data_IF_442800551761
#
_entry.id   IF_442800551761
#
_cell.length_a   1.000
_cell.length_b   1.000
_cell.length_c   1.000
_cell.angle_alpha   90.00
_cell.angle_beta   90.00
_cell.angle_gamma   90.00
#
_symmetry.space_group_name_H-M   'P 1'
#
loop_
_entity.id
_entity.type
_entity.pdbx_description
1 polymer ?
#
# COMPACT_ATOMS: atom_id res chain seq x y z
N UNK A 1 39.90 -31.91 13.78
CA UNK A 1 39.24 -30.65 12.94
C UNK A 1 37.39 -31.19 12.78
N UNK A 2 37.09 -32.54 12.50
CA UNK A 2 36.15 -33.07 12.39
C UNK A 2 35.07 -33.38 13.46
N UNK A 3 35.27 -32.50 14.60
CA UNK A 3 33.94 -32.57 15.67
C UNK A 3 32.96 -31.20 15.30
N UNK A 4 33.77 -30.20 14.64
CA UNK A 4 33.03 -29.04 14.29
C UNK A 4 32.01 -29.06 13.33
N UNK A 5 31.87 -30.00 12.28
CA UNK A 5 30.90 -29.81 11.13
C UNK A 5 29.65 -30.77 11.56
N UNK A 6 29.97 -31.88 12.32
CA UNK A 6 28.95 -32.53 12.66
C UNK A 6 27.86 -31.58 13.98
N UNK A 7 28.51 -31.01 14.73
CA UNK A 7 27.68 -30.32 15.64
C UNK A 7 27.04 -28.98 15.01
N UNK A 8 27.51 -28.30 14.15
CA UNK A 8 26.82 -27.69 13.05
C UNK A 8 25.48 -27.81 12.14
N UNK A 9 25.32 -29.07 12.11
CA UNK A 9 24.56 -29.74 11.05
C UNK A 9 23.26 -29.98 11.75
N UNK A 10 24.26 -30.87 13.48
CA UNK A 10 22.61 -31.23 14.05
C UNK A 10 22.05 -29.67 14.69
N UNK A 11 22.75 -29.10 14.63
CA UNK A 11 22.25 -27.27 15.01
C UNK A 11 20.75 -26.73 14.47
N UNK A 12 21.59 -26.86 13.03
CA UNK A 12 20.89 -26.30 12.40
C UNK A 12 19.43 -27.26 11.93
N UNK A 13 19.56 -28.71 12.06
CA UNK A 13 18.88 -29.62 12.18
C UNK A 13 17.82 -29.37 13.02
N UNK A 14 18.02 -29.21 13.95
CA UNK A 14 17.38 -29.26 15.28
C UNK A 14 16.77 -27.88 15.83
N UNK A 15 17.26 -26.79 15.74
CA UNK A 15 16.59 -25.40 15.96
C UNK A 15 15.88 -24.79 14.94
N UNK A 16 16.13 -24.70 14.00
CA UNK A 16 15.26 -24.05 12.53
C UNK A 16 13.82 -25.01 12.43
N UNK A 17 13.68 -26.07 12.42
CA UNK A 17 12.68 -26.65 12.61
C UNK A 17 11.54 -26.13 14.13
N UNK A 18 12.70 -26.13 15.60
CA UNK A 18 11.92 -25.86 16.54
C UNK A 18 11.36 -24.14 16.40
N UNK A 19 12.34 -23.79 15.94
CA UNK A 19 12.13 -21.98 15.67
C UNK A 19 10.96 -21.54 14.63
N UNK A 20 10.89 -22.69 13.61
CA UNK A 20 9.77 -22.54 12.35
C UNK A 20 8.51 -23.01 13.29
N UNK A 21 8.18 -24.39 14.09
CA UNK A 21 7.25 -24.96 15.15
C UNK A 21 6.79 -23.45 15.95
N UNK A 22 7.29 -22.96 16.64
CA UNK A 22 7.08 -21.61 17.53
C UNK A 22 6.56 -20.32 16.63
N UNK A 23 7.01 -20.64 15.65
CA UNK A 23 6.41 -19.65 14.87
C UNK A 23 4.57 -20.06 14.00
N UNK A 24 5.02 -20.93 13.75
CA UNK A 24 3.91 -22.06 12.96
C UNK A 24 2.60 -22.02 14.13
N UNK A 25 2.91 -22.16 15.34
CA UNK A 25 2.33 -22.23 16.67
C UNK A 25 1.64 -21.18 17.15
N UNK A 26 2.46 -19.79 17.12
CA UNK A 26 1.75 -18.65 17.19
C UNK A 26 0.72 -18.26 16.50
N UNK A 27 1.06 -18.43 14.87
CA UNK A 27 -0.16 -18.01 14.04
C UNK A 27 -1.21 -18.92 14.00
N UNK A 28 -2.27 -18.31 14.40
CA UNK A 28 -3.54 -19.41 14.35
C UNK A 28 -4.10 -19.55 12.83
N UNK A 29 -3.83 -21.08 12.81
CA UNK A 29 -4.35 -21.62 11.44
C UNK A 29 -5.38 -21.14 10.76
N UNK A 30 -6.02 -20.96 11.18
CA UNK A 30 -7.56 -20.31 10.91
C UNK A 30 -7.44 -18.98 9.48
N UNK A 31 -6.02 -18.56 9.90
CA UNK A 31 -5.50 -17.47 8.63
C UNK A 31 -4.69 -17.96 7.34
N UNK A 32 -4.54 -19.73 7.49
CA UNK A 32 -3.91 -20.25 6.48
C UNK A 32 -5.60 -20.82 5.43
N UNK A 33 -7.03 -20.36 6.11
CA UNK A 33 -7.79 -20.70 5.18
C UNK A 33 -8.62 -19.70 4.34
N UNK A 34 -7.84 -18.13 4.77
CA UNK A 34 -7.94 -16.90 4.10
C UNK A 34 -6.75 -16.98 2.75
N UNK A 35 -5.98 -17.46 3.13
CA UNK A 35 -4.95 -17.64 2.04
C UNK A 35 -5.52 -18.97 0.60
N UNK A 36 -6.60 -19.40 1.17
CA UNK A 36 -7.19 -20.28 -0.16
C UNK A 36 -8.36 -18.90 -0.67
N UNK A 37 -7.79 -18.06 -0.10
CA UNK A 37 -9.13 -16.98 -1.41
C UNK A 37 -8.25 -16.21 -2.51
N UNK A 38 -6.68 -16.70 -1.74
CA UNK A 38 -5.71 -16.28 -3.01
C UNK A 38 -5.23 -17.01 -4.27
N UNK A 39 -6.52 -17.98 -3.87
CA UNK A 39 -7.00 -18.88 -5.60
C UNK A 39 -7.48 -18.11 -6.64
N UNK A 40 -8.25 -17.21 -5.90
CA UNK A 40 -8.99 -16.59 -7.10
C UNK A 40 -7.95 -15.43 -7.35
N UNK A 41 -6.78 -14.96 -7.38
CA UNK A 41 -5.88 -14.41 -8.09
C UNK A 41 -5.33 -15.06 -9.40
N UNK A 42 -5.96 -16.58 -9.37
CA UNK A 42 -5.43 -17.47 -10.68
C UNK A 42 -6.33 -16.89 -12.10
N UNK A 43 -7.49 -16.39 -11.36
CA UNK A 43 -8.36 -15.65 -12.37
C UNK A 43 -7.73 -14.73 -13.45
N UNK A 44 -6.34 -14.15 -12.61
CA UNK A 44 -5.80 -13.22 -13.51
C UNK A 44 -5.49 -13.67 -14.87
N UNK A 45 -5.07 -15.21 -14.83
CA UNK A 45 -4.16 -15.62 -15.70
C UNK A 45 -5.00 -15.80 -16.79
N UNK A 46 -6.59 -15.44 -17.14
CA UNK A 46 -7.60 -15.62 -17.91
C UNK A 46 -8.04 -14.61 -18.31
N UNK A 47 -7.07 -13.07 -18.08
CA UNK A 47 -7.72 -11.86 -18.46
C UNK A 47 -6.39 -11.20 -19.32
N UNK A 48 -7.04 -11.07 -20.44
CA UNK A 48 -5.31 -10.48 -20.80
C UNK A 48 -5.65 -8.68 -20.12
N UNK A 49 -7.03 -8.15 -20.37
CA UNK A 49 -7.13 -6.57 -19.12
C UNK A 49 -6.07 -6.98 -17.91
N UNK A 50 -6.03 -7.46 -17.61
CA UNK A 50 -4.97 -7.22 -16.30
C UNK A 50 -3.79 -7.45 -16.50
N UNK A 51 -2.91 -7.90 -17.25
CA UNK A 51 -1.93 -8.17 -18.13
C UNK A 51 -1.55 -6.88 -18.60
N UNK A 52 -2.54 -6.07 -19.19
CA UNK A 52 -2.36 -5.01 -20.09
C UNK A 52 -2.04 -4.20 -18.53
N UNK A 53 -3.07 -3.87 -17.81
CA UNK A 53 -2.91 -3.14 -16.81
C UNK A 53 -1.43 -3.15 -15.81
N UNK A 54 -1.01 -4.71 -15.66
CA UNK A 54 0.37 -4.60 -15.21
C UNK A 54 1.06 -3.76 -15.86
N UNK A 55 1.40 -4.13 -17.54
CA UNK A 55 1.99 -4.06 -18.43
C UNK A 55 1.97 -2.57 -17.99
N UNK A 56 0.93 -2.06 -18.14
CA UNK A 56 0.72 -0.37 -17.90
C UNK A 56 1.68 0.13 -16.96
N UNK A 57 1.39 -0.74 -15.41
CA UNK A 57 1.87 0.03 -14.29
C UNK A 57 3.10 -0.10 -13.84
N UNK A 58 3.80 -1.41 -15.17
CA UNK A 58 5.33 -1.22 -14.67
C UNK A 58 5.99 -0.06 -15.93
N UNK A 59 5.33 -0.08 -17.00
CA UNK A 59 6.03 1.37 -17.74
C UNK A 59 5.98 2.49 -16.92
N UNK A 60 4.96 3.43 -16.34
CA UNK A 60 4.64 3.97 -15.78
C UNK A 60 5.30 3.78 -13.92
N UNK A 61 5.80 3.14 -13.78
CA UNK A 61 6.69 3.09 -12.33
C UNK A 61 7.47 3.88 -11.65
N UNK A 62 7.69 4.97 -12.77
CA UNK A 62 8.53 6.01 -11.50
C UNK A 62 7.61 7.12 -11.23
N UNK A 63 6.51 7.47 -12.54
CA UNK A 63 5.53 8.44 -11.94
C UNK A 63 4.37 7.78 -10.86
N UNK A 64 4.25 6.78 -11.03
CA UNK A 64 3.86 6.03 -9.59
C UNK A 64 4.15 6.25 -8.38
N UNK A 65 5.48 6.09 -8.22
CA UNK A 65 6.15 5.84 -7.09
C UNK A 65 6.40 7.48 -6.50
N UNK A 66 6.44 8.38 -7.65
CA UNK A 66 6.51 9.70 -7.39
C UNK A 66 5.27 10.31 -6.61
N UNK A 67 4.34 10.00 -7.28
CA UNK A 67 2.80 10.35 -6.54
C UNK A 67 2.92 9.30 -5.01
N UNK A 68 3.42 8.15 -5.25
CA UNK A 68 3.31 7.61 -3.73
C UNK A 68 4.19 7.99 -2.48
N UNK A 69 5.19 8.62 -2.84
CA UNK A 69 6.46 9.10 -2.35
C UNK A 69 5.45 10.92 -1.54
N UNK A 70 4.91 11.32 -2.67
CA UNK A 70 4.16 12.29 -2.17
C UNK A 70 2.94 12.44 -1.50
N UNK A 71 2.26 10.88 -1.37
CA UNK A 71 1.26 10.62 -0.73
C UNK A 71 2.20 10.80 0.58
N UNK A 72 3.23 9.80 0.97
CA UNK A 72 4.01 9.64 1.97
C UNK A 72 4.63 10.97 2.83
N UNK A 73 4.79 11.65 2.35
CA UNK A 73 5.06 12.95 2.54
C UNK A 73 3.70 13.91 2.92
N UNK A 74 2.78 14.19 2.40
CA UNK A 74 1.80 14.32 2.72
C UNK A 74 0.53 13.57 4.08
N UNK A 75 1.23 12.36 4.18
CA UNK A 75 0.44 11.74 5.49
C UNK A 75 2.09 11.85 6.60
N UNK A 76 3.07 12.27 6.34
CA UNK A 76 3.76 12.63 7.68
C UNK A 76 3.27 13.92 7.97
N UNK A 77 4.07 14.85 7.34
CA UNK A 77 3.41 16.48 7.89
C UNK A 77 1.67 16.52 7.92
N UNK A 78 0.96 15.80 7.73
CA UNK A 78 -0.28 16.30 7.94
C UNK A 78 -0.74 15.37 8.97
N UNK A 79 0.45 14.15 9.41
CA UNK A 79 0.31 14.07 11.19
C UNK A 79 0.87 14.51 11.94
N UNK A 80 2.37 15.13 11.57
CA UNK A 80 2.61 15.79 12.63
C UNK A 80 2.03 17.38 13.19
N UNK A 81 1.57 18.05 11.80
CA UNK A 81 0.71 18.68 12.12
C UNK A 81 -0.45 19.16 13.06
N UNK A 82 -1.48 18.15 12.98
CA UNK A 82 -2.47 17.56 13.66
C UNK A 82 -2.09 16.64 15.28
N UNK A 83 -0.78 16.32 15.04
CA UNK A 83 -0.56 16.05 16.88
C UNK A 83 -0.41 17.09 17.43
N UNK A 84 0.13 17.93 16.62
CA UNK A 84 1.04 19.71 17.76
C UNK A 84 -0.24 20.64 17.99
N UNK A 85 -1.46 20.05 16.92
CA UNK A 85 -3.01 20.91 17.09
C UNK A 85 -3.67 20.52 18.16
N UNK A 86 -3.71 19.03 18.28
CA UNK A 86 -4.78 18.05 18.93
C UNK A 86 -4.35 17.85 20.16
N UNK A 87 -2.88 17.06 20.13
CA UNK A 87 -2.34 16.69 21.27
C UNK A 87 -2.33 16.76 22.41
N UNK A 88 -2.70 18.46 22.76
CA UNK A 88 -2.86 18.71 24.07
C UNK A 88 -4.21 18.73 24.63
N UNK A 89 -5.22 19.10 23.60
CA UNK A 89 -6.54 18.84 23.80
C UNK A 89 -7.31 17.41 24.00
N UNK A 90 -6.54 16.59 23.28
CA UNK A 90 -6.90 15.45 22.76
C UNK A 90 -6.09 14.37 22.99
N UNK A 91 -5.42 13.80 24.39
CA UNK A 91 -4.33 13.35 24.76
C UNK A 91 -4.06 12.06 24.38
N UNK A 92 -5.73 11.36 24.41
CA UNK A 92 -6.08 10.08 24.08
C UNK A 92 -6.27 9.32 22.96
N UNK A 93 -6.48 10.72 22.15
CA UNK A 93 -6.96 10.12 20.77
C UNK A 93 -5.28 10.70 19.29
N UNK A 94 -4.59 11.42 20.21
CA UNK A 94 -3.58 12.45 19.74
C UNK A 94 -2.28 12.23 20.44
N UNK A 95 -2.05 10.48 20.70
CA UNK A 95 -0.76 10.26 21.29
C UNK A 95 0.60 10.61 20.57
N UNK A 96 0.49 9.71 19.53
CA UNK A 96 1.93 10.17 19.25
C UNK A 96 1.57 10.71 17.67
N UNK A 97 2.81 11.03 16.97
CA UNK A 97 2.70 11.10 15.49
C UNK A 97 2.08 9.31 14.85
N UNK A 98 2.77 8.52 14.62
CA UNK A 98 2.10 7.09 14.53
C UNK A 98 1.12 6.63 14.81
N UNK A 99 0.32 7.54 15.87
CA UNK A 99 -1.31 6.80 16.32
C UNK A 99 -1.88 8.01 15.01
N UNK A 100 -1.64 9.37 14.81
CA UNK A 100 -1.99 10.29 14.53
C UNK A 100 -1.94 9.91 12.89
N UNK A 101 -1.11 9.57 12.49
CA UNK A 101 -1.25 9.08 10.89
C UNK A 101 -2.25 8.00 10.79
N UNK A 102 -3.01 7.31 11.52
CA UNK A 102 -4.46 6.78 11.13
C UNK A 102 -5.42 7.72 10.89
N UNK A 103 -5.66 8.86 11.70
CA UNK A 103 -6.40 9.87 10.86
C UNK A 103 -5.94 10.65 9.67
N UNK A 104 -5.00 10.92 9.79
CA UNK A 104 -4.71 11.49 8.39
C UNK A 104 -4.82 10.67 7.47
N UNK A 105 -4.23 9.25 7.51
CA UNK A 105 -4.29 8.16 6.34
C UNK A 105 -5.86 8.07 6.06
N UNK A 106 -6.94 8.18 6.84
CA UNK A 106 -7.87 8.15 6.63
C UNK A 106 -8.54 9.14 6.16
N UNK A 107 -8.00 10.20 6.37
CA UNK A 107 -8.61 11.37 5.81
C UNK A 107 -7.97 11.71 4.29
N UNK A 108 -6.96 11.49 4.17
CA UNK A 108 -6.34 11.92 2.58
C UNK A 108 -7.30 10.55 1.76
N UNK A 109 -7.60 9.73 2.20
CA UNK A 109 -8.13 8.67 1.45
C UNK A 109 -9.29 8.50 1.35
N UNK A 110 -10.07 9.75 1.81
CA UNK A 110 -11.46 10.11 1.87
C UNK A 110 -12.16 9.28 2.54
N UNK A 111 -11.83 8.40 3.25
CA UNK A 111 -12.38 7.01 4.02
C UNK A 111 -13.14 7.94 5.38
N UNK A 112 -12.65 8.25 5.65
CA UNK A 112 -13.24 8.98 7.13
C UNK A 112 -14.08 8.82 7.94
N UNK A 113 -13.54 7.41 8.70
CA UNK A 113 -14.37 6.58 9.56
C UNK A 113 -15.23 7.80 11.14
N UNK A 114 -14.47 8.69 11.18
CA UNK A 114 -15.67 9.87 12.18
C UNK A 114 -14.91 9.30 13.72
N UNK A 115 -14.09 7.93 13.85
CA UNK A 115 -13.60 7.76 15.35
C UNK A 115 -12.62 8.98 15.86
N UNK A 116 -11.89 9.20 15.00
CA UNK A 116 -10.76 10.45 15.35
C UNK A 116 -11.20 12.05 14.92
N UNK A 117 -11.13 12.90 15.33
CA UNK A 117 -11.62 13.96 14.41
C UNK A 117 -11.30 15.43 15.42
N UNK A 118 -10.89 16.54 14.67
CA UNK A 118 -10.00 17.78 15.45
C UNK A 118 -11.28 18.62 15.84
N UNK A 119 -10.88 18.67 17.34
CA UNK A 119 -11.64 19.63 17.75
C UNK A 119 -11.11 21.09 18.30
N UNK A 120 -10.06 21.34 18.60
CA UNK A 120 -9.56 22.62 18.34
C UNK A 120 -9.82 23.67 16.43
N UNK A 121 -9.69 24.75 16.55
CA UNK A 121 -9.74 25.59 15.43
C UNK A 121 -8.55 25.53 14.57
N UNK A 122 -7.38 25.27 14.69
CA UNK A 122 -6.41 24.99 14.28
C UNK A 122 -6.43 23.96 13.86
N UNK A 123 -6.63 22.71 14.35
CA UNK A 123 -7.27 21.37 14.03
C UNK A 123 -8.15 21.38 12.86
N UNK A 124 -8.75 21.76 12.93
CA UNK A 124 -10.48 22.13 11.84
C UNK A 124 -9.75 22.58 10.25
N UNK A 125 -8.90 23.22 10.54
CA UNK A 125 -7.99 24.37 9.40
C UNK A 125 -7.48 23.56 8.96
N UNK A 126 -6.40 22.72 9.71
CA UNK A 126 -5.19 21.56 9.35
C UNK A 126 -5.98 20.16 8.74
N UNK A 127 -7.24 20.15 9.27
CA UNK A 127 -7.80 18.89 8.75
C UNK A 127 -8.41 19.41 7.34
N UNK A 128 -9.21 21.16 6.75
CA UNK A 128 -9.75 20.64 5.90
C UNK A 128 -8.39 21.33 5.21
N UNK A 129 -7.37 21.50 5.14
CA UNK A 129 -6.25 21.60 4.05
C UNK A 129 -5.66 20.09 3.80
N UNK A 130 -5.81 19.40 5.26
CA UNK A 130 -5.68 17.99 4.73
C UNK A 130 -6.43 17.05 3.51
N UNK A 131 -8.07 17.72 3.87
CA UNK A 131 -8.35 17.01 3.28
C UNK A 131 -8.41 17.28 1.78
N UNK A 132 -8.27 18.57 1.65
CA UNK A 132 -8.28 19.00 -0.20
C UNK A 132 -6.87 18.33 -0.50
N UNK A 133 -5.88 18.35 0.37
CA UNK A 133 -4.84 17.26 -0.41
C UNK A 133 -4.79 16.20 -0.94
N UNK A 134 -5.46 15.21 0.24
CA UNK A 134 -5.62 13.93 0.16
C UNK A 134 -6.80 13.54 -1.10
N UNK A 135 -7.66 14.56 -1.43
CA UNK A 135 -8.41 14.57 -3.03
C UNK A 135 -7.38 14.66 -4.44
N UNK A 136 -6.34 15.74 -3.87
CA UNK A 136 -5.39 15.91 -4.99
C UNK A 136 -4.58 14.93 -4.95
N UNK A 137 -3.70 14.01 -4.34
CA UNK A 137 -3.20 13.46 -4.02
C UNK A 137 -4.08 12.06 -4.93
N UNK A 138 -5.15 11.70 -4.52
CA UNK A 138 -5.68 10.32 -4.94
C UNK A 138 -5.97 10.33 -6.65
N UNK A 139 -6.83 11.67 -7.16
CA UNK A 139 -6.67 12.34 -8.42
C UNK A 139 -5.83 11.88 -9.06
N UNK A 140 -4.26 12.09 -8.63
CA UNK A 140 -3.25 12.08 -9.46
C UNK A 140 -2.67 10.65 -9.60
N UNK A 141 -3.11 9.78 -8.56
CA UNK A 141 -2.58 8.23 -8.62
C UNK A 141 -3.88 7.50 -9.61
N UNK A 142 -5.16 7.88 -9.47
CA UNK A 142 -5.58 7.43 -10.81
C UNK A 142 -5.89 8.41 -11.98
N UNK A 143 -5.20 9.23 -11.69
CA UNK A 143 -4.89 9.88 -13.43
C UNK A 143 -3.95 9.49 -13.88
N UNK A 144 -2.92 9.10 -12.81
CA UNK A 144 -1.55 8.47 -13.82
C UNK A 144 -1.97 6.93 -14.10
N UNK A 145 -2.83 6.05 -13.33
CA UNK A 145 -2.89 4.92 -13.70
C UNK A 145 -3.51 4.50 -14.72
N UNK A 146 -5.26 5.75 -15.23
CA UNK A 146 -5.96 5.67 -16.12
C UNK A 146 -5.27 6.42 -17.64
N UNK A 147 -4.16 7.08 -17.34
CA UNK A 147 -3.53 7.44 -18.56
C UNK A 147 -2.40 6.05 -19.02
N UNK A 148 -1.39 5.57 -18.33
CA UNK A 148 -1.22 4.13 -18.39
C UNK A 148 -1.90 3.00 -18.57
N UNK A 149 -3.05 3.23 -18.51
CA UNK A 149 -3.90 1.97 -18.87
C UNK A 149 -4.08 2.29 -20.45
N UNK A 150 -4.96 3.80 -20.75
CA UNK A 150 -5.22 4.30 -21.78
C UNK A 150 -3.76 3.84 -23.22
N UNK A 151 -2.75 4.82 -22.34
CA UNK A 151 -1.55 4.75 -23.50
C UNK A 151 -1.46 2.89 -24.13
N UNK A 152 -1.48 1.95 -23.05
CA UNK A 152 -1.21 0.78 -23.80
C UNK A 152 -2.72 0.27 -24.44
N UNK A 153 -3.84 0.24 -23.97
CA UNK A 153 -4.93 -0.15 -25.32
C UNK A 153 -3.80 0.40 -26.61
N UNK A 154 -4.10 1.70 -26.87
CA UNK A 154 -3.35 2.22 -27.90
C UNK A 154 -2.66 1.62 -28.55
N UNK A 155 -1.23 1.38 -28.02
CA UNK A 155 -0.36 0.67 -28.65
C UNK A 155 -0.51 -0.58 -28.99
N UNK A 156 -1.60 -1.44 -28.72
CA UNK A 156 -1.93 -2.53 -28.41
C UNK A 156 -2.80 -2.49 -29.63
N UNK A 157 -3.67 -1.57 -30.21
CA UNK A 157 -4.39 -1.50 -31.31
C UNK A 157 -3.64 -0.97 -32.65
N UNK A 158 -2.50 -0.29 -32.50
CA UNK A 158 -1.56 0.08 -33.75
C UNK A 158 -0.46 -0.92 -33.96
N UNK A 159 -0.28 -1.67 -32.82
CA UNK A 159 0.39 -3.02 -33.15
C UNK A 159 -0.66 -3.85 -34.28
N UNK A 160 -1.78 -4.33 -33.90
CA UNK A 160 -2.60 -5.25 -34.75
C UNK A 160 -3.31 -4.54 -36.13
N UNK A 161 -3.30 -2.91 -36.18
CA UNK A 161 -3.50 -2.54 -37.86
C UNK A 161 -2.24 -2.71 -38.19
N UNK A 162 -1.06 -2.26 -37.96
CA UNK A 162 0.25 -2.30 -38.65
C UNK A 162 0.80 -4.01 -39.33
N UNK A 163 0.14 -5.36 -38.62
CA UNK A 163 -0.06 -6.70 -38.89
C UNK A 163 -0.76 -6.56 -39.65
N UNK A 164 -1.76 -6.21 -39.82
CA UNK A 164 -3.24 -6.48 -41.32
C UNK A 164 -3.14 -5.67 -41.87
N UNK A 165 -2.35 -5.29 -41.88
CA UNK A 165 -1.48 -3.38 -43.39
C UNK A 165 -0.56 -4.96 -43.64
N UNK A 166 0.57 -5.21 -43.48
CA UNK A 166 1.56 -5.98 -43.74
C UNK A 166 1.37 -7.05 -44.06
N UNK A 167 -0.33 -8.10 -43.74
CA UNK A 167 -0.46 -9.56 -43.74
C UNK A 167 -1.20 -9.33 -45.67
#
# INVERSE_FOLDING_TARGET
PLYSSAASDVYKRQIVPSILAIFITSVDLRWLRVLRLLRLLKISHYSTALEDLWSAIKHERSSFVAALYLFAIALFFSSAMMYVAENTAQPDKFKSIPETMWWSLITLTTVGYGDVSPLTPLGKIIGAVTAIMGVCVVALLTGIVANAFANQVARRKAILEAEVANA
#
